data_IF_213580383913
#
_entry.id   IF_213580383913
#
_cell.length_a   1.000
_cell.length_b   1.000
_cell.length_c   1.000
_cell.angle_alpha   90.00
_cell.angle_beta   90.00
_cell.angle_gamma   90.00
#
_symmetry.space_group_name_H-M   'P 1'
#
loop_
_entity.id
_entity.type
_entity.pdbx_description
1 polymer ?
#
# COMPACT_ATOMS: atom_id res chain seq x y z
N UNK A 1 -7.49 8.96 -10.84
CA UNK A 1 -8.24 8.28 -12.12
C UNK A 1 -6.57 7.61 -12.80
N UNK A 2 -7.02 6.01 -12.75
CA UNK A 2 -5.80 5.23 -12.84
C UNK A 2 -5.87 5.22 -14.23
N UNK A 3 -4.67 4.96 -15.13
CA UNK A 3 -4.60 5.15 -16.67
C UNK A 3 -4.43 2.89 -16.76
N UNK A 4 -5.25 2.83 -18.12
CA UNK A 4 -4.95 1.20 -18.11
C UNK A 4 -3.55 1.08 -18.91
N UNK A 5 -3.34 0.43 -18.12
CA UNK A 5 -1.74 -0.42 -18.40
C UNK A 5 -1.04 -0.59 -20.34
N UNK A 6 -0.54 0.04 -20.72
CA UNK A 6 -0.39 -0.05 -22.01
C UNK A 6 1.36 -0.55 -21.99
N UNK A 7 1.80 -1.92 -21.57
CA UNK A 7 3.10 -2.34 -21.65
C UNK A 7 4.10 -1.49 -22.97
N UNK A 8 5.00 -0.95 -22.46
CA UNK A 8 6.22 -0.48 -23.97
C UNK A 8 7.36 -2.00 -23.71
N UNK A 9 7.17 -2.68 -22.90
CA UNK A 9 8.37 -3.53 -22.97
C UNK A 9 9.74 -2.94 -23.36
N UNK A 10 10.07 -2.03 -22.60
CA UNK A 10 11.32 -1.42 -22.50
C UNK A 10 11.81 -2.23 -21.24
N UNK A 11 13.09 -2.43 -21.64
CA UNK A 11 14.71 -2.99 -20.66
C UNK A 11 15.17 -1.73 -19.97
N UNK A 12 15.54 -1.97 -18.90
CA UNK A 12 16.30 -0.75 -18.13
C UNK A 12 17.44 -0.74 -18.69
N UNK A 13 18.20 0.58 -19.04
CA UNK A 13 19.75 0.34 -18.93
C UNK A 13 20.77 0.27 -17.61
N UNK A 14 21.81 0.09 -18.11
CA UNK A 14 22.06 -0.06 -16.64
C UNK A 14 22.05 1.26 -15.80
N UNK A 15 22.34 2.65 -16.09
CA UNK A 15 22.53 4.14 -15.75
C UNK A 15 20.81 3.62 -14.94
N UNK A 16 20.06 3.59 -15.59
CA UNK A 16 18.46 3.15 -15.19
C UNK A 16 18.24 2.87 -14.05
N UNK A 17 18.84 1.27 -14.16
CA UNK A 17 18.77 0.68 -12.93
C UNK A 17 19.66 1.25 -11.60
N UNK A 18 21.20 1.52 -11.92
CA UNK A 18 21.53 2.28 -10.72
C UNK A 18 20.34 3.34 -10.10
N UNK A 19 19.97 4.25 -10.81
CA UNK A 19 19.37 5.57 -10.33
C UNK A 19 18.10 4.73 -9.76
N UNK A 20 17.21 3.73 -10.11
CA UNK A 20 15.89 3.44 -9.55
C UNK A 20 16.28 2.74 -8.25
N UNK A 21 17.09 2.18 -8.01
CA UNK A 21 18.07 1.52 -6.74
C UNK A 21 18.33 2.66 -6.51
N UNK A 22 18.94 3.77 -6.31
CA UNK A 22 19.70 4.88 -5.61
C UNK A 22 17.83 5.56 -5.02
N UNK A 23 16.58 5.99 -6.02
CA UNK A 23 15.68 6.05 -5.43
C UNK A 23 15.06 5.42 -4.47
N UNK A 24 15.38 3.73 -4.85
CA UNK A 24 14.66 3.01 -3.85
C UNK A 24 15.11 2.92 -2.37
N UNK A 25 16.73 3.24 -2.36
CA UNK A 25 17.28 3.59 -1.07
C UNK A 25 16.81 4.90 -0.69
N UNK A 26 16.68 5.95 -1.16
CA UNK A 26 16.24 7.27 -0.21
C UNK A 26 14.86 6.61 0.26
N UNK A 27 13.87 5.96 -0.55
CA UNK A 27 11.98 5.79 0.24
C UNK A 27 12.30 4.78 1.60
N UNK A 28 13.34 3.41 0.92
CA UNK A 28 13.56 2.58 2.22
C UNK A 28 14.08 3.08 3.52
N UNK A 29 15.66 4.13 3.10
CA UNK A 29 15.55 4.78 4.48
C UNK A 29 14.60 5.72 4.83
N UNK A 30 13.93 6.63 4.80
CA UNK A 30 13.45 7.17 5.30
C UNK A 30 11.98 6.31 5.79
N UNK A 31 11.55 5.28 5.30
CA UNK A 31 10.58 4.43 5.91
C UNK A 31 11.38 4.19 7.35
N UNK A 32 12.61 3.24 7.57
CA UNK A 32 13.62 2.81 8.41
C UNK A 32 13.26 4.06 9.24
N UNK A 33 13.66 4.79 9.20
CA UNK A 33 13.58 6.22 10.59
C UNK A 33 12.14 6.08 11.26
N UNK A 34 11.36 5.64 10.37
CA UNK A 34 10.22 5.89 11.25
C UNK A 34 9.86 4.67 11.24
N UNK A 35 10.00 3.58 11.22
CA UNK A 35 9.73 2.41 11.88
C UNK A 35 8.93 1.63 13.33
N UNK A 36 10.46 2.00 14.01
CA UNK A 36 10.31 2.39 15.56
C UNK A 36 8.94 3.33 16.13
N UNK A 37 8.80 4.97 15.58
CA UNK A 37 7.25 5.25 15.81
C UNK A 37 6.48 4.77 15.68
N UNK A 38 6.15 3.88 14.75
CA UNK A 38 5.41 3.47 14.20
C UNK A 38 4.84 1.87 14.89
N UNK A 39 6.13 1.25 15.45
CA UNK A 39 6.24 0.27 16.18
C UNK A 39 5.43 0.64 17.37
N UNK A 40 5.94 1.70 18.08
CA UNK A 40 5.46 2.31 19.26
C UNK A 40 3.79 2.59 19.46
N UNK A 41 3.64 3.07 18.27
CA UNK A 41 2.43 3.85 17.90
C UNK A 41 1.35 2.02 18.14
N UNK A 42 1.89 1.47 17.34
CA UNK A 42 0.89 0.63 17.45
C UNK A 42 0.85 -0.40 18.45
N UNK A 43 1.69 -0.60 19.65
CA UNK A 43 2.03 -1.03 21.17
C UNK A 43 0.86 -0.53 21.77
N UNK A 44 0.68 0.68 21.66
CA UNK A 44 -0.35 1.67 22.36
C UNK A 44 -1.34 1.54 21.83
N UNK A 45 -1.74 1.21 20.75
CA UNK A 45 -3.27 1.24 20.37
C UNK A 45 -3.91 -0.09 21.25
N UNK A 46 -3.00 -1.38 21.24
CA UNK A 46 -3.85 -2.50 21.53
C UNK A 46 -3.74 -2.34 23.02
N UNK A 47 -3.79 -1.24 23.82
CA UNK A 47 -3.82 -0.89 25.19
C UNK A 47 -5.01 0.15 25.39
N UNK A 48 -5.77 0.77 24.57
CA UNK A 48 -6.69 1.58 24.82
C UNK A 48 -7.80 1.57 23.76
N UNK A 49 -8.88 1.05 24.45
CA UNK A 49 -10.43 1.01 23.49
C UNK A 49 -11.25 1.44 23.90
N UNK A 50 -11.52 2.70 25.05
CA UNK A 50 -12.38 2.91 25.63
C UNK A 50 -13.51 3.79 25.28
N UNK A 51 -12.48 4.70 24.45
CA UNK A 51 -13.87 5.98 23.19
C UNK A 51 -13.86 5.24 21.89
N UNK A 52 -14.63 6.14 21.23
CA UNK A 52 -15.05 6.20 19.77
C UNK A 52 -14.30 6.99 19.25
N UNK A 53 -13.27 7.80 19.54
CA UNK A 53 -11.65 8.56 18.97
C UNK A 53 -10.71 7.58 18.70
N UNK A 54 -10.82 6.90 19.75
CA UNK A 54 -9.37 5.65 20.11
C UNK A 54 -9.51 5.23 18.94
N UNK A 55 -10.72 4.83 18.55
CA UNK A 55 -11.22 3.67 17.60
C UNK A 55 -11.04 4.07 16.46
N UNK A 56 -11.28 5.09 15.75
CA UNK A 56 -11.58 6.14 14.50
C UNK A 56 -9.50 6.16 14.50
N UNK A 57 -9.13 7.01 15.43
CA UNK A 57 -7.45 6.70 15.59
C UNK A 57 -6.82 5.53 15.78
N UNK A 58 -6.99 4.87 15.86
CA UNK A 58 -6.38 3.14 16.46
C UNK A 58 -6.81 2.98 14.54
N UNK A 59 -7.77 2.98 13.94
CA UNK A 59 -8.32 2.32 12.72
C UNK A 59 -7.21 3.36 11.84
N UNK A 60 -7.28 4.67 11.61
CA UNK A 60 -6.51 5.64 10.99
C UNK A 60 -4.93 5.49 11.02
N UNK A 61 -4.25 4.73 12.31
CA UNK A 61 -2.97 4.26 11.99
C UNK A 61 -2.74 3.02 11.81
N UNK A 62 -3.95 1.59 12.44
CA UNK A 62 -3.58 0.58 11.74
C UNK A 62 -3.75 0.23 10.15
N UNK A 63 -4.92 1.28 8.94
CA UNK A 63 -4.52 1.37 7.90
C UNK A 63 -2.87 2.10 7.11
N UNK A 64 -2.69 3.19 7.65
CA UNK A 64 -1.49 3.70 7.47
C UNK A 64 -0.46 3.42 7.68
N UNK A 65 -0.25 2.32 8.96
CA UNK A 65 1.00 1.48 9.11
C UNK A 65 0.91 0.36 7.69
N UNK A 66 0.02 -0.27 7.74
CA UNK A 66 -0.13 -1.56 6.69
C UNK A 66 -0.03 -1.30 5.69
N UNK A 67 -0.39 -0.18 4.77
CA UNK A 67 -0.24 0.68 3.26
C UNK A 67 1.51 1.64 3.03
N UNK A 68 1.77 1.71 4.07
CA UNK A 68 3.33 1.65 4.33
C UNK A 68 3.95 0.76 4.53
N UNK A 69 3.88 -0.43 5.38
CA UNK A 69 4.34 -1.23 5.35
C UNK A 69 4.63 -2.27 3.87
N UNK A 70 3.12 -2.18 3.07
CA UNK A 70 2.78 -2.97 2.13
C UNK A 70 3.87 -1.79 0.85
N UNK A 71 4.12 -0.57 1.01
CA UNK A 71 4.34 0.17 0.03
C UNK A 71 6.21 0.02 0.11
N UNK A 72 6.78 -0.15 1.31
CA UNK A 72 7.89 -0.07 1.35
C UNK A 72 8.26 -1.49 0.55
N UNK A 73 7.65 -2.53 1.17
CA UNK A 73 8.28 -4.30 0.81
C UNK A 73 7.75 -4.22 -1.08
N UNK A 74 7.03 -3.83 -1.03
CA UNK A 74 6.97 -3.57 -2.86
C UNK A 74 8.31 -2.92 -3.50
N UNK A 75 8.72 -1.84 -2.99
CA UNK A 75 10.03 -1.08 -3.42
C UNK A 75 10.89 -1.51 -3.07
N UNK A 76 10.86 -2.53 -2.06
CA UNK A 76 12.22 -3.42 -1.34
C UNK A 76 12.42 -4.21 -2.73
N UNK A 77 11.18 -5.70 -3.03
CA UNK A 77 11.14 -6.51 -3.76
C UNK A 77 11.64 -5.76 -5.09
N UNK A 78 10.88 -4.96 -5.76
CA UNK A 78 11.16 -4.23 -6.80
C UNK A 78 12.70 -4.56 -7.19
N UNK A 79 13.60 -3.22 -6.08
CA UNK A 79 14.45 -2.93 -6.24
C UNK A 79 15.77 -4.24 -6.23
N UNK A 80 14.91 -5.43 -5.41
CA UNK A 80 15.79 -6.66 -5.71
C UNK A 80 15.77 -7.03 -6.92
N UNK A 81 14.43 -7.47 -7.47
CA UNK A 81 14.35 -7.46 -9.17
C UNK A 81 14.80 -7.03 -9.87
N UNK A 82 15.30 -5.41 -9.97
CA UNK A 82 15.81 -4.63 -10.95
C UNK A 82 17.71 -5.21 -10.79
N UNK A 83 17.91 -5.72 -9.83
CA UNK A 83 19.43 -6.12 -9.55
C UNK A 83 19.80 -7.64 -9.87
N UNK A 84 18.72 -8.13 -10.14
CA UNK A 84 18.91 -9.63 -9.92
C UNK A 84 19.25 -9.81 -11.50
N UNK A 85 20.79 -10.46 -11.58
CA UNK A 85 21.89 -10.75 -13.33
C UNK A 85 21.17 -12.14 -13.92
N UNK A 86 20.82 -13.13 -12.68
CA UNK A 86 20.24 -14.34 -12.66
C UNK A 86 18.95 -14.39 -13.24
N UNK A 87 18.87 -15.13 -14.15
CA UNK A 87 17.07 -15.41 -14.56
C UNK A 87 16.51 -16.20 -13.72
N UNK A 88 16.81 -17.00 -12.96
CA UNK A 88 16.03 -17.69 -11.80
C UNK A 88 15.67 -16.99 -10.88
N UNK A 89 16.85 -16.02 -10.15
CA UNK A 89 16.59 -14.58 -8.86
C UNK A 89 15.11 -14.07 -9.65
N UNK A 90 15.54 -13.40 -10.83
CA UNK A 90 14.46 -12.45 -11.40
C UNK A 90 13.18 -12.95 -11.62
N UNK A 91 13.14 -14.48 -11.84
CA UNK A 91 11.61 -14.79 -12.09
C UNK A 91 11.09 -15.58 -10.97
N UNK A 92 12.12 -15.59 -9.60
CA UNK A 92 11.85 -16.03 -8.14
C UNK A 92 11.23 -14.71 -7.53
N UNK A 93 12.24 -13.30 -8.01
CA UNK A 93 11.74 -12.12 -7.26
C UNK A 93 10.38 -11.51 -7.37
N UNK A 94 10.22 -12.29 -9.24
CA UNK A 94 8.66 -11.97 -9.76
C UNK A 94 7.74 -12.31 -8.99
N UNK A 95 7.69 -13.69 -9.17
CA UNK A 95 6.76 -14.36 -7.87
C UNK A 95 6.88 -13.79 -6.83
N UNK A 96 7.82 -13.48 -5.66
CA UNK A 96 7.63 -13.23 -4.53
C UNK A 96 6.87 -11.50 -4.66
N UNK A 97 7.28 -10.38 -5.48
CA UNK A 97 6.84 -9.52 -5.52
C UNK A 97 5.28 -9.27 -5.75
N UNK A 98 5.04 -10.30 -6.94
CA UNK A 98 3.08 -10.79 -7.67
C UNK A 98 2.72 -11.13 -6.04
N UNK A 99 3.00 -12.18 -5.09
CA UNK A 99 2.67 -12.38 -3.93
C UNK A 99 1.86 -10.82 -2.90
N UNK A 100 3.28 -9.81 -2.73
CA UNK A 100 3.03 -8.79 -1.85
C UNK A 100 2.11 -7.97 -2.48
N UNK A 101 1.97 -7.77 -3.91
CA UNK A 101 0.82 -7.09 -4.63
C UNK A 101 -0.11 -7.92 -4.33
N UNK A 102 -0.62 -8.86 -4.56
CA UNK A 102 -2.16 -9.51 -4.22
C UNK A 102 -2.29 -9.16 -3.08
N UNK A 103 -1.25 -9.73 -2.00
CA UNK A 103 -2.00 -9.85 -0.47
C UNK A 103 -2.04 -8.84 -0.17
N UNK A 104 -1.46 -7.21 -0.16
CA UNK A 104 -1.46 -6.29 -0.01
C UNK A 104 -2.91 -5.56 -0.75
N UNK A 105 -3.11 -5.95 -1.99
CA UNK A 105 -4.51 -5.36 -2.47
C UNK A 105 -5.50 -5.73 -2.50
N UNK A 106 -5.59 -7.85 -1.62
CA UNK A 106 -6.58 -8.41 -1.21
C UNK A 106 -6.83 -7.72 0.68
N UNK A 107 -5.81 -7.43 1.06
CA UNK A 107 -6.50 -6.70 2.66
C UNK A 107 -6.48 -5.36 2.21
N UNK A 108 -6.46 -4.46 1.36
CA UNK A 108 -6.70 -2.84 1.09
C UNK A 108 -8.48 -2.67 0.64
N UNK A 109 -8.30 -3.39 -0.29
CA UNK A 109 -9.68 -3.65 -1.06
C UNK A 109 -10.51 -4.85 -1.20
N UNK A 110 -10.03 -6.06 -1.58
CA UNK A 110 -10.39 -7.29 -1.31
C UNK A 110 -10.50 -7.24 -2.96
N UNK A 111 -10.82 -9.00 -3.19
CA UNK A 111 -11.44 -9.36 -4.52
C UNK A 111 -12.83 -9.68 -5.11
N UNK A 112 -13.26 -9.38 -4.45
CA UNK A 112 -14.92 -9.90 -3.85
C UNK A 112 -16.04 -8.84 -3.06
N UNK A 113 -17.35 -8.66 -3.54
CA UNK A 113 -18.10 -8.26 -2.13
C UNK A 113 -17.47 -8.67 -0.92
N UNK A 114 -18.08 -9.60 -0.67
CA UNK A 114 -17.11 -10.05 0.68
C UNK A 114 -15.87 -10.26 1.13
N UNK A 115 -14.87 -10.13 0.56
CA UNK A 115 -13.94 -9.74 0.63
C UNK A 115 -13.18 -8.12 0.98
N UNK A 116 -14.67 -6.86 0.79
CA UNK A 116 -14.29 -5.49 0.80
C UNK A 116 -15.12 -5.61 1.96
N UNK A 117 -16.36 -6.21 2.32
CA UNK A 117 -16.32 -6.48 3.81
C UNK A 117 -15.24 -6.02 5.01
N UNK A 118 -14.39 -7.20 4.57
CA UNK A 118 -13.15 -7.03 5.94
C UNK A 118 -12.17 -6.59 5.66
N UNK A 119 -12.29 -5.76 4.50
CA UNK A 119 -11.15 -5.14 3.88
C UNK A 119 -10.59 -3.62 4.68
N UNK A 120 -9.52 -3.33 4.86
CA UNK A 120 -8.75 -1.93 5.02
C UNK A 120 -9.82 -0.50 4.15
N UNK A 121 -10.88 -0.92 3.20
CA UNK A 121 -11.21 0.26 2.85
C UNK A 121 -13.12 0.32 2.87
N UNK A 122 -13.32 -0.86 3.72
CA UNK A 122 -14.51 -0.66 4.11
C UNK A 122 -14.39 -0.32 5.46
N UNK A 123 -13.18 -0.57 6.44
CA UNK A 123 -12.54 0.37 7.62
C UNK A 123 -12.94 1.32 7.23
N UNK A 124 -12.31 2.13 6.50
CA UNK A 124 -12.20 3.68 6.07
C UNK A 124 -13.27 4.30 5.27
N UNK A 125 -14.01 3.40 4.72
CA UNK A 125 -15.24 3.96 4.51
C UNK A 125 -16.04 4.74 5.43
N UNK A 126 -16.15 3.91 6.49
CA UNK A 126 -16.57 4.43 7.64
C UNK A 126 -16.46 5.68 8.46
N UNK A 127 -15.18 5.93 8.62
CA UNK A 127 -14.72 7.02 9.04
C UNK A 127 -14.68 8.12 8.02
N UNK A 128 -14.40 8.29 6.47
CA UNK A 128 -14.61 8.99 5.52
C UNK A 128 -15.76 9.61 5.59
N UNK A 129 -16.97 8.81 5.92
CA UNK A 129 -18.43 9.31 6.05
C UNK A 129 -18.63 10.79 6.77
N UNK A 130 -17.90 9.96 8.18
CA UNK A 130 -17.42 11.30 9.21
C UNK A 130 -16.57 12.70 9.09
N UNK A 131 -16.18 12.66 7.66
CA UNK A 131 -14.68 13.77 7.19
C UNK A 131 -15.48 13.92 5.58
N UNK A 132 -16.43 14.43 5.67
CA UNK A 132 -17.11 14.45 3.79
C UNK A 132 -16.32 15.38 2.88
N UNK A 133 -15.46 16.13 3.14
CA UNK A 133 -14.13 17.23 2.78
C UNK A 133 -13.15 16.17 1.99
N UNK A 134 -13.57 14.39 2.18
CA UNK A 134 -12.43 13.85 1.88
C UNK A 134 -13.29 12.81 0.98
N UNK A 135 -14.73 12.99 0.81
CA UNK A 135 -15.47 11.64 0.05
C UNK A 135 -14.70 11.23 -1.68
N UNK A 136 -14.75 12.51 -2.08
CA UNK A 136 -14.47 12.47 -3.43
C UNK A 136 -12.81 11.87 -3.55
N UNK A 137 -11.70 12.19 -3.14
CA UNK A 137 -10.51 12.02 -3.19
C UNK A 137 -10.68 10.23 -3.18
N UNK A 138 -11.94 9.73 -1.38
CA UNK A 138 -11.48 8.71 -1.36
C UNK A 138 -12.50 7.62 -2.75
N UNK A 139 -13.51 8.01 -2.91
CA UNK A 139 -14.62 7.27 -3.92
C UNK A 139 -13.42 7.26 -5.18
N UNK A 140 -12.99 8.14 -5.60
CA UNK A 140 -11.39 7.79 -6.68
C UNK A 140 -10.92 6.89 -6.43
N UNK A 141 -10.30 6.46 -5.45
CA UNK A 141 -9.42 5.76 -4.65
C UNK A 141 -10.38 4.78 -5.04
N UNK A 142 -11.29 4.03 -4.58
CA UNK A 142 -12.03 3.56 -4.51
C UNK A 142 -12.25 2.74 -6.41
N UNK A 143 -12.66 3.50 -6.99
CA UNK A 143 -12.97 3.23 -8.10
C UNK A 143 -11.62 2.74 -9.20
N UNK A 144 -10.64 3.83 -9.30
CA UNK A 144 -9.31 2.86 -9.19
C UNK A 144 -8.88 1.06 -8.77
N UNK A 145 -9.14 1.46 -7.39
CA UNK A 145 -8.73 -0.24 -6.77
C UNK A 145 -9.92 -0.86 -7.78
N UNK A 146 -11.52 -0.50 -7.92
CA UNK A 146 -11.92 -1.45 -8.63
C UNK A 146 -12.37 -2.04 -9.96
N UNK A 147 -11.42 -0.81 -11.00
CA UNK A 147 -10.83 -0.80 -12.01
C UNK A 147 -9.59 -2.40 -11.99
N UNK A 148 -8.50 -2.21 -11.48
CA UNK A 148 -7.49 -3.23 -11.01
C UNK A 148 -8.10 -4.51 -10.70
N UNK A 149 -9.10 -4.95 -9.98
CA UNK A 149 -9.54 -5.88 -9.43
C UNK A 149 -10.97 -6.48 -10.39
N UNK A 150 -10.88 -6.22 -11.64
CA UNK A 150 -11.09 -7.12 -12.60
C UNK A 150 -10.07 -7.62 -13.19
N UNK A 151 -9.04 -7.59 -13.28
CA UNK A 151 -7.91 -7.92 -13.57
C UNK A 151 -7.49 -9.31 -13.11
N UNK A 152 -7.25 -10.32 -13.51
CA UNK A 152 -6.87 -11.51 -13.07
C UNK A 152 -5.10 -12.17 -12.51
N UNK A 153 -4.61 -11.36 -13.63
CA UNK A 153 -2.89 -11.80 -13.88
C UNK A 153 -2.36 -11.97 -12.61
N UNK A 154 -2.50 -11.73 -11.22
CA UNK A 154 -2.00 -11.99 -9.75
C UNK A 154 -2.32 -13.56 -9.69
N UNK A 155 -3.59 -14.14 -9.70
CA UNK A 155 -4.08 -14.88 -9.15
C UNK A 155 -3.28 -16.16 -9.51
N UNK A 156 -3.17 -16.87 -10.86
CA UNK A 156 -2.13 -18.09 -10.73
C UNK A 156 -0.74 -18.06 -10.44
N UNK A 157 0.22 -17.00 -10.81
CA UNK A 157 1.76 -16.90 -9.97
C UNK A 157 1.15 -16.61 -8.14
N UNK A 158 0.50 -16.03 -7.71
CA UNK A 158 0.63 -15.97 -6.58
C UNK A 158 0.14 -17.24 -5.83
N UNK A 159 -1.50 -17.67 -6.45
CA UNK A 159 -1.26 -19.54 -5.75
C UNK A 159 -0.36 -20.50 -6.14
N UNK A 160 0.69 -20.59 -7.35
CA UNK A 160 1.61 -21.25 -7.15
C UNK A 160 2.96 -20.96 -6.08
N UNK A 161 3.05 -19.74 -5.71
CA UNK A 161 4.08 -19.38 -4.58
C UNK A 161 3.51 -19.41 -3.53
N UNK A 162 2.66 -19.24 -3.08
CA UNK A 162 1.89 -19.58 -1.61
C UNK A 162 1.52 -20.94 -1.59
N UNK A 163 1.47 -21.68 -2.26
CA UNK A 163 1.15 -23.08 -1.92
C UNK A 163 2.18 -24.03 -2.39
N UNK A 164 3.41 -23.61 -3.04
CA UNK A 164 4.49 -24.19 -3.34
C UNK A 164 4.20 -24.98 -3.89
N UNK A 165 3.43 -24.85 -5.65
CA UNK A 165 3.34 -25.89 -6.22
C UNK A 165 4.08 -25.94 -7.30
N UNK A 166 5.21 -27.20 -7.33
CA UNK A 166 6.38 -27.37 -7.65
C UNK A 166 6.48 -27.59 -9.16
N UNK A 167 5.24 -27.94 -9.60
CA UNK A 167 4.98 -28.46 -11.39
C UNK A 167 4.47 -26.93 -11.81
N UNK A 168 3.27 -25.96 -11.33
CA UNK A 168 3.34 -24.41 -11.65
C UNK A 168 4.49 -23.93 -11.36
N UNK A 169 5.22 -23.69 -10.42
CA UNK A 169 6.65 -22.95 -10.56
C UNK A 169 7.68 -23.16 -11.54
N UNK A 170 7.43 -24.45 -11.89
CA UNK A 170 9.06 -25.05 -12.98
C UNK A 170 8.43 -23.98 -13.81
N UNK A 171 6.79 -24.13 -14.49
CA UNK A 171 6.47 -23.20 -16.03
C UNK A 171 6.90 -21.92 -15.40
N UNK A 172 6.06 -21.30 -14.33
CA UNK A 172 6.58 -19.72 -14.18
C UNK A 172 7.56 -19.56 -13.97
N UNK A 173 8.75 -20.27 -13.89
CA UNK A 173 10.11 -19.82 -13.41
C UNK A 173 11.08 -19.68 -14.81
N UNK A 174 10.33 -20.37 -15.90
CA UNK A 174 11.04 -20.71 -17.30
C UNK A 174 10.34 -19.73 -18.15
N UNK A 175 9.11 -19.06 -17.74
CA UNK A 175 8.50 -18.08 -18.51
C UNK A 175 9.32 -16.32 -19.18
N UNK A 176 9.26 -16.15 -20.13
CA UNK A 176 9.62 -15.01 -20.51
C UNK A 176 9.97 -13.77 -19.42
N UNK A 177 10.67 -12.89 -18.90
CA UNK A 177 10.19 -12.05 -17.76
C UNK A 177 10.06 -10.73 -18.61
N UNK A 178 8.98 -9.95 -18.75
CA UNK A 178 8.91 -8.93 -19.28
C UNK A 178 8.93 -7.86 -17.99
N UNK A 179 10.18 -7.34 -17.99
CA UNK A 179 10.76 -6.24 -16.83
C UNK A 179 9.08 -5.20 -16.88
N UNK A 180 9.22 -4.19 -18.10
CA UNK A 180 8.38 -3.15 -17.89
C UNK A 180 7.19 -3.56 -17.61
N UNK A 181 6.43 -4.77 -18.20
CA UNK A 181 4.85 -5.00 -17.24
C UNK A 181 5.46 -4.95 -15.39
N UNK A 182 6.13 -5.94 -15.36
CA UNK A 182 6.33 -6.00 -13.92
C UNK A 182 6.35 -4.93 -12.86
N UNK A 183 7.21 -3.41 -13.86
CA UNK A 183 7.91 -2.20 -13.16
C UNK A 183 6.31 -1.56 -13.02
N UNK A 184 5.64 -2.13 -14.13
CA UNK A 184 4.62 -0.94 -14.11
C UNK A 184 3.28 -0.93 -13.44
N UNK A 185 2.99 -2.37 -13.37
CA UNK A 185 1.99 -2.83 -12.84
C UNK A 185 2.19 -2.79 -11.04
N UNK A 186 3.83 -2.99 -10.59
CA UNK A 186 4.24 -2.75 -9.26
C UNK A 186 4.18 -0.89 -8.64
N UNK A 187 4.49 -0.21 -10.07
CA UNK A 187 3.96 1.43 -9.77
C UNK A 187 2.31 1.80 -9.58
N UNK A 188 1.66 0.80 -10.37
CA UNK A 188 0.35 1.39 -9.71
C UNK A 188 -0.25 1.14 -8.90
N UNK A 189 0.13 -0.05 -8.05
CA UNK A 189 -0.33 -0.24 -6.51
C UNK A 189 0.60 0.86 -5.77
N UNK A 190 1.70 0.69 -5.57
CA UNK A 190 2.83 1.69 -4.96
C UNK A 190 1.98 3.31 -5.29
N UNK A 191 1.45 3.23 -6.27
CA UNK A 191 1.08 5.05 -6.26
C UNK A 191 0.05 4.87 -5.70
N UNK A 192 -0.74 4.05 -5.55
CA UNK A 192 -1.98 4.02 -4.99
C UNK A 192 -1.97 4.07 -3.30
N UNK A 193 -0.68 2.89 -3.07
CA UNK A 193 -0.89 2.75 -1.19
C UNK A 193 0.13 4.15 -1.48
N UNK A 194 0.64 5.02 -1.68
CA UNK A 194 0.55 6.43 -1.80
C UNK A 194 -0.29 7.63 -1.22
N UNK A 195 -0.97 7.43 -2.67
CA UNK A 195 -2.51 8.05 -2.20
C UNK A 195 -2.76 7.92 -0.76
N UNK A 196 -3.39 6.60 -0.57
CA UNK A 196 -3.78 6.03 0.62
C UNK A 196 -3.40 6.80 1.81
N UNK A 197 -1.90 6.57 2.29
CA UNK A 197 -0.83 7.10 3.16
C UNK A 197 -1.04 8.90 3.03
N UNK A 198 -0.62 9.47 2.12
CA UNK A 198 -1.54 11.10 2.17
C UNK A 198 -3.03 10.80 2.68
N UNK A 199 -4.04 10.43 1.92
CA UNK A 199 -5.70 10.47 2.28
C UNK A 199 -5.20 10.21 4.08
N UNK A 200 -5.12 9.28 4.51
CA UNK A 200 -5.16 9.13 6.17
C UNK A 200 -4.25 9.76 6.79
N UNK A 201 -3.18 10.52 6.32
CA UNK A 201 -2.36 11.17 7.15
C UNK A 201 -3.19 12.96 6.99
N UNK A 202 -3.69 13.35 6.14
CA UNK A 202 -4.68 14.25 6.50
C UNK A 202 -6.22 14.09 7.00
N UNK A 203 -6.36 13.25 6.56
CA UNK A 203 -7.95 12.84 8.04
C UNK A 203 -7.34 12.77 9.29
N UNK A 204 -6.35 11.96 9.28
CA UNK A 204 -5.52 11.94 10.43
C UNK A 204 -5.47 13.55 11.16
N UNK A 205 -4.61 14.28 10.26
CA UNK A 205 -4.58 15.40 10.72
C UNK A 205 -5.42 16.75 11.04
N UNK A 206 -6.82 16.47 10.48
CA UNK A 206 -8.12 17.21 10.38
C UNK A 206 -9.05 16.42 11.80
N UNK A 207 -8.75 15.71 11.93
CA UNK A 207 -8.99 14.67 12.93
C UNK A 207 -8.30 15.48 14.52
N UNK A 208 -7.29 15.60 14.47
CA UNK A 208 -6.28 15.76 15.40
C UNK A 208 -6.55 17.77 15.64
N UNK A 209 -6.74 18.54 14.33
CA UNK A 209 -6.93 19.67 14.20
C UNK A 209 -8.44 19.90 15.14
N UNK A 210 -8.75 19.02 14.63
CA UNK A 210 -10.61 19.08 15.31
C UNK A 210 -10.62 19.15 16.98
N UNK A 211 -10.03 18.05 17.26
CA UNK A 211 -9.75 18.00 19.26
C UNK A 211 -9.43 19.00 19.69
N UNK A 212 -7.70 19.81 18.85
CA UNK A 212 -7.39 20.62 19.48
C UNK A 212 -8.23 22.00 19.84
N UNK A 213 -8.76 22.36 18.96
CA UNK A 213 -9.51 23.86 18.71
C UNK A 213 -11.31 23.58 19.83
N UNK A 214 -11.58 22.42 19.88
CA UNK A 214 -12.36 21.90 20.81
C UNK A 214 -11.81 22.23 22.09
N UNK A 215 -10.82 21.35 22.27
CA UNK A 215 -10.17 21.43 23.86
C UNK A 215 -9.73 22.95 24.11
N UNK A 216 -9.37 23.57 23.31
CA UNK A 216 -8.79 24.85 23.47
C UNK A 216 -9.92 25.96 24.23
N UNK A 217 -11.43 25.82 23.63
CA UNK A 217 -12.65 26.39 23.58
C UNK A 217 -13.45 25.61 24.73
N UNK A 218 -13.57 24.36 25.10
CA UNK A 218 -13.40 24.48 26.09
C UNK A 218 -12.94 24.32 27.90
N UNK A 219 -11.53 24.97 27.48
CA UNK A 219 -10.40 25.27 28.77
C UNK A 219 -10.52 26.42 28.52
N UNK A 220 -11.24 27.03 27.92
CA UNK A 220 -11.38 28.77 27.74
C UNK A 220 -10.05 29.76 27.40
N UNK A 221 -8.77 28.85 26.66
CA UNK A 221 -7.75 29.35 26.10
C UNK A 221 -7.86 30.30 24.97
N UNK A 222 -8.67 30.89 24.96
CA UNK A 222 -8.85 31.93 24.48
C UNK A 222 -8.60 33.21 24.29
N UNK A 223 -7.62 33.28 25.19
CA UNK A 223 -6.88 34.99 25.05
C UNK A 223 -5.14 34.90 25.21
N UNK A 224 -4.68 34.52 23.79
CA UNK A 224 -3.04 34.30 24.12
C UNK A 224 -2.73 34.03 22.86
N UNK A 225 -3.05 34.33 21.38
CA UNK A 225 -3.15 33.98 20.03
C UNK A 225 -3.70 35.53 19.36
#
# INVERSE_FOLDING_TARGET
>A
MIRELTYNNRILSEQERVEFCEKSDEYINMFSECIEGICQLATKIQKSENSDYDKITNTLIKIGTFTSYSFCDCIVLTKLFVRATNPYEKSFLRGKLKVQLNESFKKLYGFSKKGYKDSHCAQLETIITMFPGFKSEFDELLSDLEQISKNSWWKNERDAEVHINATKLYKLRHEEINESKIAMETVQLTDLFNRFNHLISEVHRTLLNHMVVRYVKENGIGNAI
#
